data_IF_960367354006
#
_entry.id   IF_960367354006
#
_cell.length_a   1.000
_cell.length_b   1.000
_cell.length_c   1.000
_cell.angle_alpha   90.00
_cell.angle_beta   90.00
_cell.angle_gamma   90.00
#
_symmetry.space_group_name_H-M   'P 1'
#
loop_
_entity.id
_entity.type
_entity.pdbx_description
1 polymer ?
#
# COMPACT_ATOMS: atom_id res chain seq x y z
N UNK A 1 14.32 15.72 -42.28
CA UNK A 1 15.42 16.36 -41.14
C UNK A 1 14.15 16.64 -39.60
N UNK A 2 14.59 15.94 -38.70
CA UNK A 2 14.30 15.51 -37.27
C UNK A 2 14.51 16.51 -36.66
N UNK A 3 12.88 17.43 -35.93
CA UNK A 3 13.49 18.38 -35.22
C UNK A 3 13.25 17.75 -33.50
N UNK A 4 14.15 17.78 -32.81
CA UNK A 4 14.29 17.15 -31.45
C UNK A 4 14.36 18.56 -30.65
N UNK A 5 13.45 19.08 -29.64
CA UNK A 5 13.91 20.10 -29.22
C UNK A 5 13.35 20.08 -27.58
N UNK A 6 13.66 19.31 -26.76
CA UNK A 6 13.61 19.16 -25.41
C UNK A 6 13.94 20.76 -24.56
N UNK A 7 12.31 21.01 -23.67
CA UNK A 7 12.19 21.87 -23.09
C UNK A 7 13.07 21.37 -21.58
N UNK A 8 14.09 21.88 -21.10
CA UNK A 8 14.30 21.82 -19.94
C UNK A 8 13.99 22.70 -18.53
N UNK A 9 13.51 22.56 -17.41
CA UNK A 9 12.44 24.24 -17.01
C UNK A 9 13.88 24.46 -15.89
N UNK A 10 13.84 25.69 -16.28
CA UNK A 10 14.73 26.33 -14.97
C UNK A 10 14.39 26.94 -14.65
N UNK A 11 14.41 26.04 -12.94
CA UNK A 11 14.44 26.32 -11.58
C UNK A 11 14.76 25.68 -10.64
N UNK A 12 15.80 25.92 -10.21
CA UNK A 12 16.60 26.61 -8.65
C UNK A 12 18.46 26.75 -8.92
N UNK A 13 18.24 28.19 -8.74
CA UNK A 13 19.66 28.61 -7.95
C UNK A 13 19.07 29.16 -6.80
N UNK A 14 19.96 28.67 -5.75
CA UNK A 14 20.74 28.93 -4.70
C UNK A 14 21.28 28.44 -3.68
N UNK A 15 22.09 29.11 -2.95
CA UNK A 15 23.22 28.73 -2.45
C UNK A 15 24.15 27.67 -1.74
N UNK A 16 25.52 27.91 -2.22
CA UNK A 16 26.42 26.36 -1.10
C UNK A 16 27.90 27.74 -1.35
N UNK A 17 27.84 28.58 -0.21
CA UNK A 17 28.99 29.06 0.18
C UNK A 17 30.27 28.79 0.93
N UNK A 18 31.18 29.16 0.49
CA UNK A 18 32.67 28.13 0.62
C UNK A 18 33.03 28.59 1.34
N UNK A 19 33.75 27.60 2.34
CA UNK A 19 34.66 27.38 3.38
C UNK A 19 36.00 28.18 3.39
N UNK A 20 36.27 28.57 4.47
CA UNK A 20 37.62 29.79 4.92
C UNK A 20 37.68 29.34 6.36
N UNK A 21 39.04 28.80 6.63
CA UNK A 21 39.91 28.58 7.92
C UNK A 21 40.73 29.20 8.04
N UNK A 22 40.89 29.19 9.54
CA UNK A 22 42.39 29.70 10.04
C UNK A 22 42.34 29.99 11.63
N UNK A 23 43.65 30.38 12.24
CA UNK A 23 44.26 29.05 13.11
C UNK A 23 44.88 29.58 14.29
N UNK A 24 45.29 28.84 15.17
CA UNK A 24 46.43 29.14 16.27
C UNK A 24 46.35 30.03 17.29
N UNK A 25 46.43 29.41 18.67
CA UNK A 25 47.01 30.48 19.90
C UNK A 25 47.80 29.08 21.34
N UNK A 26 48.87 29.22 21.66
CA UNK A 26 49.48 28.56 22.36
C UNK A 26 49.40 29.35 23.86
N UNK A 27 49.33 28.69 24.89
CA UNK A 27 50.66 28.61 25.87
C UNK A 27 50.59 27.98 26.81
N UNK A 28 51.32 27.45 27.93
CA UNK A 28 51.16 26.70 28.94
C UNK A 28 51.03 27.54 30.31
N UNK A 29 50.37 27.71 31.32
CA UNK A 29 51.25 27.06 32.75
C UNK A 29 49.93 26.95 34.35
N UNK A 30 50.58 26.35 35.16
CA UNK A 30 49.87 25.48 36.28
C UNK A 30 49.54 26.67 36.75
N UNK A 31 48.57 26.46 38.11
CA UNK A 31 47.88 26.79 39.28
C UNK A 31 46.79 26.64 39.98
N UNK A 32 46.93 25.34 40.72
CA UNK A 32 45.80 25.10 42.06
C UNK A 32 45.41 26.23 42.07
N UNK A 33 43.49 26.12 42.65
CA UNK A 33 42.68 26.54 43.56
C UNK A 33 40.90 25.93 43.70
N UNK A 34 41.55 24.74 44.83
CA UNK A 34 40.13 25.33 45.61
C UNK A 34 38.49 24.46 44.42
N UNK A 35 37.91 23.62 45.07
CA UNK A 35 36.56 22.77 44.57
C UNK A 35 35.77 23.88 44.96
N UNK A 36 34.69 23.81 44.49
CA UNK A 36 33.27 23.57 45.10
C UNK A 36 32.44 22.72 43.58
N UNK A 37 32.32 21.23 44.38
CA UNK A 37 31.38 20.17 43.90
C UNK A 37 30.30 20.97 42.73
N UNK A 38 30.62 20.42 41.24
CA UNK A 38 29.15 21.00 40.83
C UNK A 38 28.30 19.28 40.54
N UNK A 39 27.15 19.93 40.39
CA UNK A 39 25.69 19.29 40.19
C UNK A 39 25.98 18.07 39.24
N UNK A 40 24.66 16.92 39.32
CA UNK A 40 24.93 15.99 38.45
C UNK A 40 24.66 16.64 36.99
N UNK A 41 25.40 16.38 35.96
CA UNK A 41 25.07 16.31 34.46
C UNK A 41 23.97 15.87 34.14
N UNK A 42 23.02 16.91 33.64
CA UNK A 42 22.06 16.67 32.62
C UNK A 42 22.34 16.01 31.55
N UNK A 43 21.76 14.61 31.53
CA UNK A 43 21.23 13.84 30.29
C UNK A 43 21.10 14.08 29.17
N UNK A 44 22.26 14.27 28.34
CA UNK A 44 21.77 14.95 26.49
C UNK A 44 20.96 13.25 26.44
N UNK A 45 19.19 13.60 26.00
CA UNK A 45 18.49 12.98 26.20
C UNK A 45 18.66 12.73 24.45
N UNK A 46 19.36 11.52 23.64
CA UNK A 46 19.37 11.64 22.33
C UNK A 46 17.96 11.52 21.95
N UNK A 47 17.14 12.30 21.30
CA UNK A 47 15.87 12.38 20.80
C UNK A 47 16.17 11.78 19.43
N UNK A 48 15.38 10.06 19.62
CA UNK A 48 15.98 9.49 18.40
C UNK A 48 14.57 9.51 17.98
N UNK A 49 14.72 10.20 16.54
CA UNK A 49 13.59 10.23 15.61
C UNK A 49 13.29 8.83 15.07
N UNK A 50 11.74 8.65 15.52
CA UNK A 50 11.21 7.41 15.16
C UNK A 50 11.31 7.09 13.84
N UNK A 51 11.62 6.04 13.19
CA UNK A 51 11.16 6.18 11.47
C UNK A 51 9.88 6.15 11.04
N UNK A 52 9.79 7.09 10.15
CA UNK A 52 8.11 7.50 9.66
C UNK A 52 7.65 6.61 9.04
N UNK A 53 6.41 6.13 9.61
CA UNK A 53 5.25 5.50 9.75
C UNK A 53 5.04 5.08 8.28
N UNK A 54 5.55 3.25 8.18
CA UNK A 54 5.08 2.98 6.77
C UNK A 54 3.88 3.48 6.23
N UNK A 55 4.25 3.87 4.55
CA UNK A 55 2.84 4.22 3.99
C UNK A 55 1.65 3.37 4.67
N UNK A 56 0.54 4.10 4.53
CA UNK A 56 -0.77 3.44 5.00
C UNK A 56 -1.06 2.82 3.73
N UNK A 57 -1.85 1.58 4.14
CA UNK A 57 -2.12 0.77 3.00
C UNK A 57 -3.79 1.68 2.58
N UNK A 58 -3.66 1.99 1.10
CA UNK A 58 -5.35 2.18 0.90
C UNK A 58 -6.18 1.36 1.14
N UNK A 59 -8.13 1.73 1.00
CA UNK A 59 -8.70 1.10 1.82
C UNK A 59 -9.18 0.42 0.86
N UNK A 60 -8.60 0.00 -0.87
CA UNK A 60 -9.11 -0.94 -1.33
C UNK A 60 -7.62 -1.92 -1.55
N UNK A 61 -6.65 -1.41 -1.37
CA UNK A 61 -5.88 -2.30 -0.85
C UNK A 61 -6.22 -3.78 0.04
N UNK A 62 -6.46 -2.96 1.61
CA UNK A 62 -6.70 -3.53 2.39
C UNK A 62 -8.10 -4.94 2.12
N UNK A 63 -9.35 -3.97 1.42
CA UNK A 63 -10.13 -4.99 0.61
C UNK A 63 -9.92 -6.04 -0.07
N UNK A 64 -8.75 -5.98 -0.95
CA UNK A 64 -8.42 -6.20 -1.79
C UNK A 64 -7.67 -7.82 -0.90
N UNK A 65 -6.83 -8.04 -0.24
CA UNK A 65 -6.13 -9.07 1.07
C UNK A 65 -7.03 -9.76 0.98
N UNK A 66 -8.69 -8.84 1.95
CA UNK A 66 -9.21 -9.78 2.44
C UNK A 66 -10.37 -10.43 1.95
N UNK A 67 -10.88 -9.88 0.34
CA UNK A 67 -11.53 -10.98 -0.62
C UNK A 67 -10.90 -11.94 -1.28
N UNK A 68 -9.41 -11.68 -1.71
CA UNK A 68 -8.81 -12.89 -2.12
C UNK A 68 -8.70 -14.15 -0.84
N UNK A 69 -8.33 -13.67 0.55
CA UNK A 69 -8.47 -14.51 1.24
C UNK A 69 -9.88 -14.92 1.71
N UNK A 70 -10.93 -14.48 1.50
CA UNK A 70 -12.05 -15.23 1.48
C UNK A 70 -12.48 -15.84 0.02
N UNK A 71 -12.29 -15.88 -0.74
CA UNK A 71 -12.61 -16.44 -2.11
C UNK A 71 -11.62 -17.87 -2.00
N UNK A 72 -10.21 -17.93 -1.36
CA UNK A 72 -9.75 -19.22 -1.04
C UNK A 72 -10.19 -19.98 0.09
N UNK A 73 -10.95 -19.25 0.90
CA UNK A 73 -11.87 -20.20 2.35
C UNK A 73 -12.66 -20.63 1.38
N UNK A 74 -13.64 -19.68 0.68
CA UNK A 74 -14.94 -20.88 0.16
C UNK A 74 -14.66 -22.04 -0.80
N UNK A 75 -13.41 -21.49 -1.83
CA UNK A 75 -13.03 -22.77 -2.85
C UNK A 75 -12.44 -23.54 -1.57
N UNK A 76 -11.72 -23.46 -0.85
CA UNK A 76 -10.84 -24.57 0.19
C UNK A 76 -11.96 -25.09 1.05
N UNK A 77 -13.14 -24.49 1.39
CA UNK A 77 -14.32 -25.01 2.03
C UNK A 77 -14.45 -26.64 2.64
N UNK A 78 -14.30 -27.36 3.39
CA UNK A 78 -14.60 -28.51 3.50
C UNK A 78 -16.48 -28.76 3.71
N UNK A 79 -16.71 -28.03 3.74
CA UNK A 79 -18.57 -28.30 3.37
C UNK A 79 -19.08 -27.49 2.50
N UNK A 80 -20.50 -27.65 1.58
CA UNK A 80 -21.21 -26.77 1.60
C UNK A 80 -21.61 -25.52 2.15
N UNK A 81 -21.83 -25.65 3.75
CA UNK A 81 -22.93 -25.33 4.80
C UNK A 81 -21.45 -24.08 4.89
N UNK A 82 -20.23 -24.93 4.95
CA UNK A 82 -19.30 -23.48 5.87
C UNK A 82 -18.95 -22.78 4.47
N UNK A 83 -18.95 -23.50 3.49
CA UNK A 83 -18.78 -22.58 2.02
C UNK A 83 -19.69 -21.50 2.20
N UNK A 84 -20.86 -21.85 1.97
CA UNK A 84 -22.50 -21.01 2.22
C UNK A 84 -22.23 -19.95 3.25
N UNK A 85 -21.79 -20.30 4.48
CA UNK A 85 -21.31 -18.92 5.47
C UNK A 85 -20.16 -18.18 5.19
N UNK A 86 -19.62 -18.62 4.91
CA UNK A 86 -18.41 -17.77 3.47
C UNK A 86 -18.69 -16.82 2.78
N UNK A 87 -19.84 -17.34 1.73
CA UNK A 87 -20.39 -16.58 1.24
C UNK A 87 -20.99 -15.46 1.27
N UNK A 88 -22.10 -15.50 2.46
CA UNK A 88 -22.80 -14.42 3.22
C UNK A 88 -21.79 -13.51 3.79
N UNK A 89 -20.71 -14.28 4.85
CA UNK A 89 -19.57 -12.63 5.16
C UNK A 89 -19.25 -11.86 3.73
N UNK A 90 -18.81 -12.64 2.79
CA UNK A 90 -18.30 -12.41 1.66
C UNK A 90 -18.56 -11.13 0.92
N UNK A 91 -20.20 -11.88 1.00
CA UNK A 91 -21.77 -10.88 0.38
C UNK A 91 -21.30 -9.34 0.83
N UNK A 92 -21.66 -9.53 2.32
CA UNK A 92 -21.55 -8.26 2.79
C UNK A 92 -20.31 -7.34 2.79
N UNK A 93 -19.64 -7.64 2.20
CA UNK A 93 -18.43 -6.41 1.59
C UNK A 93 -18.77 -5.98 0.44
N UNK A 94 -19.75 -6.16 -0.56
CA UNK A 94 -20.24 -5.89 -1.69
C UNK A 94 -21.67 -5.06 -1.61
N UNK A 95 -21.53 -3.53 -2.40
CA UNK A 95 -22.91 -3.07 -2.59
C UNK A 95 -23.56 -3.66 -2.39
N UNK A 96 -23.98 -4.71 -3.04
CA UNK A 96 -25.30 -5.79 -3.67
C UNK A 96 -24.80 -7.08 -3.93
N UNK A 97 -25.93 -7.81 -4.13
CA UNK A 97 -25.41 -9.31 -4.89
C UNK A 97 -25.28 -9.32 -6.77
N UNK A 98 -25.35 -7.94 -6.83
CA UNK A 98 -25.79 -8.14 -8.30
C UNK A 98 -24.25 -7.34 -8.85
N UNK A 99 -23.61 -6.82 -7.84
CA UNK A 99 -22.02 -6.01 -8.03
C UNK A 99 -21.33 -7.29 -9.19
N UNK A 100 -21.03 -6.14 -10.50
CA UNK A 100 -20.80 -6.87 -11.33
C UNK A 100 -19.26 -7.19 -11.24
N UNK A 101 -18.86 -8.37 -11.91
CA UNK A 101 -17.56 -9.13 -11.59
C UNK A 101 -17.16 -9.12 -12.91
N UNK A 102 -16.40 -8.43 -13.35
CA UNK A 102 -15.41 -8.65 -14.88
C UNK A 102 -14.16 -9.31 -14.87
N UNK A 103 -13.88 -10.16 -15.67
CA UNK A 103 -12.90 -11.17 -15.67
C UNK A 103 -12.09 -10.83 -17.31
N UNK A 104 -10.67 -10.32 -16.71
CA UNK A 104 -10.40 -10.01 -18.00
C UNK A 104 -9.28 -11.46 -18.68
N UNK A 105 -9.58 -11.71 -20.04
CA UNK A 105 -9.08 -12.84 -20.40
C UNK A 105 -7.81 -12.41 -21.36
N UNK A 106 -7.74 -11.43 -21.89
CA UNK A 106 -6.58 -10.94 -22.68
C UNK A 106 -6.55 -9.26 -22.54
N UNK A 107 -5.14 -8.93 -22.76
CA UNK A 107 -4.93 -7.21 -22.54
C UNK A 107 -4.02 -7.04 -23.34
N UNK A 108 -4.19 -6.35 -24.47
CA UNK A 108 -3.51 -5.76 -25.60
C UNK A 108 -3.30 -4.23 -25.51
N UNK A 109 -1.71 -3.74 -25.59
CA UNK A 109 -2.09 -1.84 -25.73
C UNK A 109 -2.43 -1.58 -24.78
N UNK A 110 -2.72 -1.41 -23.14
CA UNK A 110 -3.90 -1.35 -22.48
C UNK A 110 -4.98 -1.38 -22.54
N UNK A 111 -5.71 -2.29 -23.76
CA UNK A 111 -6.78 -2.50 -24.19
C UNK A 111 -7.35 -4.24 -23.33
N UNK A 112 -8.53 -4.12 -22.48
CA UNK A 112 -8.50 -5.57 -22.17
C UNK A 112 -9.89 -6.09 -22.57
N UNK A 113 -9.78 -7.36 -22.62
CA UNK A 113 -11.13 -7.91 -23.52
C UNK A 113 -11.32 -8.65 -22.28
N UNK A 114 -12.60 -8.85 -22.14
CA UNK A 114 -13.58 -9.51 -20.92
C UNK A 114 -14.06 -10.65 -21.27
N UNK A 115 -14.45 -11.63 -20.22
CA UNK A 115 -15.19 -12.94 -20.51
C UNK A 115 -16.62 -11.98 -20.31
N UNK A 116 -17.75 -12.75 -20.45
CA UNK A 116 -18.97 -13.06 -20.17
C UNK A 116 -19.19 -12.22 -18.73
N UNK A 117 -19.95 -11.12 -18.86
CA UNK A 117 -20.40 -10.17 -17.38
C UNK A 117 -21.00 -11.43 -16.47
N UNK A 118 -20.66 -11.48 -15.33
CA UNK A 118 -20.88 -12.01 -14.68
C UNK A 118 -21.49 -10.84 -13.09
N UNK A 119 -21.80 -11.61 -11.83
CA UNK A 119 -22.27 -11.05 -10.65
C UNK A 119 -21.39 -11.81 -9.69
N UNK A 120 -20.80 -10.77 -8.48
CA UNK A 120 -20.59 -11.45 -7.42
C UNK A 120 -20.84 -12.84 -6.83
N UNK A 121 -22.28 -12.59 -6.63
CA UNK A 121 -23.31 -13.80 -5.84
C UNK A 121 -22.59 -15.28 -7.19
N UNK A 122 -22.77 -15.07 -8.48
CA UNK A 122 -22.69 -15.91 -9.36
C UNK A 122 -21.07 -16.61 -9.16
N UNK A 123 -20.13 -15.85 -8.87
CA UNK A 123 -18.69 -15.93 -9.27
C UNK A 123 -18.50 -16.69 -7.40
N UNK A 124 -18.90 -16.56 -6.52
CA UNK A 124 -19.06 -16.96 -5.19
C UNK A 124 -19.61 -18.27 -5.11
N UNK A 125 -20.37 -18.40 -5.65
CA UNK A 125 -20.97 -19.68 -6.18
C UNK A 125 -20.45 -20.76 -7.09
N UNK A 126 -19.52 -20.18 -8.13
CA UNK A 126 -18.79 -20.92 -9.15
C UNK A 126 -17.48 -21.48 -8.05
N UNK A 127 -16.94 -20.59 -7.18
CA UNK A 127 -15.77 -20.96 -6.45
C UNK A 127 -16.32 -22.00 -5.34
N UNK A 128 -17.40 -21.69 -4.88
CA UNK A 128 -17.67 -22.87 -4.44
C UNK A 128 -18.00 -24.67 -5.15
N UNK A 129 -18.50 -24.14 -5.92
CA UNK A 129 -18.89 -25.34 -6.66
C UNK A 129 -17.59 -25.80 -7.40
N UNK A 130 -16.52 -25.24 -7.99
CA UNK A 130 -15.21 -25.76 -8.74
C UNK A 130 -14.10 -25.98 -7.46
N UNK A 131 -14.42 -25.22 -6.46
CA UNK A 131 -13.25 -25.34 -5.16
C UNK A 131 -12.14 -25.12 -5.55
N UNK A 132 -12.37 -23.69 -6.26
CA UNK A 132 -10.86 -23.60 -7.35
C UNK A 132 -10.96 -21.92 -7.44
N UNK A 133 -10.05 -21.07 -6.83
CA UNK A 133 -9.72 -19.79 -6.70
C UNK A 133 -8.46 -19.67 -7.54
N UNK A 134 -9.20 -19.48 -9.27
CA UNK A 134 -7.79 -19.78 -10.38
C UNK A 134 -7.74 -18.26 -10.79
N UNK A 135 -8.85 -17.08 -10.57
CA UNK A 135 -8.49 -15.64 -10.67
C UNK A 135 -7.65 -15.20 -9.34
N UNK A 136 -7.40 -13.58 -9.63
CA UNK A 136 -6.77 -12.81 -8.74
C UNK A 136 -7.31 -11.26 -8.79
N UNK A 137 -7.82 -10.75 -8.09
CA UNK A 137 -8.01 -9.49 -7.89
C UNK A 137 -7.27 -8.51 -8.41
N UNK A 138 -7.51 -7.76 -9.75
CA UNK A 138 -6.65 -6.99 -10.78
C UNK A 138 -6.95 -5.79 -10.32
N UNK A 139 -8.35 -5.06 -9.40
CA UNK A 139 -8.91 -3.68 -9.50
C UNK A 139 -10.22 -3.89 -8.81
N UNK A 140 -10.44 -2.94 -8.18
CA UNK A 140 -11.46 -3.13 -6.92
C UNK A 140 -11.93 -1.50 -6.87
N UNK A 141 -13.27 -1.13 -7.38
CA UNK A 141 -14.27 0.02 -6.94
C UNK A 141 -14.77 0.26 -5.56
N UNK A 142 -14.99 1.37 -5.37
CA UNK A 142 -16.02 1.44 -3.90
C UNK A 142 -16.80 2.34 -3.86
N UNK A 143 -17.76 1.89 -3.29
CA UNK A 143 -19.05 3.09 -3.63
C UNK A 143 -19.11 3.87 -2.42
N UNK A 144 -19.84 5.12 -1.81
CA UNK A 144 -19.70 6.16 -0.81
C UNK A 144 -19.63 5.72 0.36
N UNK A 145 -20.61 4.08 0.46
CA UNK A 145 -20.35 3.35 1.69
C UNK A 145 -19.15 2.73 2.10
N UNK A 146 -17.83 2.59 1.42
CA UNK A 146 -16.86 1.82 1.16
C UNK A 146 -17.17 0.56 1.20
N UNK A 147 -17.75 -0.02 0.17
CA UNK A 147 -18.04 -1.56 -0.41
C UNK A 147 -17.80 -1.41 -1.80
N UNK A 148 -17.85 -2.39 -1.84
CA UNK A 148 -17.14 -3.12 -3.20
C UNK A 148 -18.23 -2.40 -4.28
N UNK A 149 -18.24 -1.86 -4.84
CA UNK A 149 -19.02 -1.88 -6.21
C UNK A 149 -19.14 -2.40 -7.93
N UNK A 150 -17.30 -2.52 -8.17
CA UNK A 150 -17.25 -3.20 -8.93
C UNK A 150 -15.93 -4.00 -8.64
N UNK A 151 -15.75 -5.39 -9.09
CA UNK A 151 -14.53 -5.59 -9.37
C UNK A 151 -14.16 -6.75 -10.45
N UNK A 152 -12.68 -6.33 -10.46
CA UNK A 152 -11.86 -6.57 -11.89
C UNK A 152 -11.09 -7.95 -11.49
N UNK A 153 -11.41 -9.08 -12.10
CA UNK A 153 -10.54 -10.32 -11.62
C UNK A 153 -9.71 -10.55 -13.21
N UNK A 154 -8.33 -11.13 -12.90
CA UNK A 154 -7.48 -11.51 -13.39
C UNK A 154 -7.33 -13.30 -13.36
N UNK A 155 -6.63 -14.10 -14.27
CA UNK A 155 -6.45 -15.37 -14.73
C UNK A 155 -4.99 -15.36 -13.74
N UNK A 156 -4.88 -16.32 -12.56
CA UNK A 156 -3.48 -16.38 -11.92
C UNK A 156 -2.39 -16.96 -13.00
#
# INVERSE_FOLDING_TARGET
MKQFVSSISLKRILFMGLVVTLAMGACKSKKKAVQPEPAPAPKQEVVQQAPPPPPARSAEEVAAEKLENNFNAIAAAGSVNSANQSIQETLAMFSNQETPVLIVIHEENGIKDYDEPTTIKKYLDYLKDTKKNLNYISDIRMDANGKVSELELRRK
#
